data_IF_923405774354
#
_entry.id   IF_923405774354
#
_cell.length_a   1.000
_cell.length_b   1.000
_cell.length_c   1.000
_cell.angle_alpha   90.00
_cell.angle_beta   90.00
_cell.angle_gamma   90.00
#
_symmetry.space_group_name_H-M   'P 1'
#
loop_
_entity.id
_entity.type
_entity.pdbx_description
1 polymer ?
#
# COMPACT_ATOMS: atom_id res chain seq x y z
N UNK A 1 -5.07 -21.16 -30.87
CA UNK A 1 -5.20 -21.49 -29.62
C UNK A 1 -4.68 -20.59 -28.78
N UNK A 2 -5.19 -19.93 -28.43
CA UNK A 2 -4.46 -18.16 -27.23
C UNK A 2 -4.49 -19.42 -25.84
N UNK A 3 -3.16 -18.91 -25.49
CA UNK A 3 -2.88 -19.60 -24.10
C UNK A 3 -3.66 -18.33 -23.69
N UNK A 4 -4.98 -18.66 -22.44
CA UNK A 4 -5.36 -17.89 -21.11
C UNK A 4 -4.12 -17.54 -20.43
N UNK A 5 -3.12 -16.60 -20.43
CA UNK A 5 -2.46 -16.16 -19.36
C UNK A 5 -3.25 -15.97 -18.42
N UNK A 6 -3.25 -16.84 -17.38
CA UNK A 6 -3.65 -16.16 -15.83
C UNK A 6 -2.88 -15.77 -15.15
N UNK A 7 -2.92 -14.11 -15.62
CA UNK A 7 -1.81 -13.57 -14.22
C UNK A 7 -2.12 -14.12 -13.16
N UNK A 8 -0.96 -14.29 -12.06
CA UNK A 8 -1.61 -14.43 -10.57
C UNK A 8 -2.35 -13.33 -10.15
N UNK A 9 -3.55 -13.93 -9.48
CA UNK A 9 -3.91 -12.80 -8.10
C UNK A 9 -3.08 -12.22 -7.67
N UNK A 10 -3.27 -10.79 -7.42
CA UNK A 10 -2.63 -9.79 -6.54
C UNK A 10 -2.68 -10.33 -4.99
N UNK A 11 -1.21 -10.58 -4.43
CA UNK A 11 -1.14 -10.83 -3.46
C UNK A 11 -1.34 -9.84 -2.24
N UNK A 12 -1.00 -9.44 -0.48
CA UNK A 12 -1.14 -8.56 0.32
C UNK A 12 0.03 -8.36 0.72
N UNK A 13 0.91 -8.68 -0.42
CA UNK A 13 2.50 -8.27 -0.50
C UNK A 13 2.34 -7.00 -1.94
N UNK A 14 1.98 -7.44 -2.71
CA UNK A 14 1.46 -6.39 -4.14
C UNK A 14 0.52 -5.21 -3.59
N UNK A 15 0.18 -5.59 -2.78
CA UNK A 15 -1.53 -4.48 -2.14
C UNK A 15 -0.48 -3.26 -1.69
N UNK A 16 0.28 -3.78 -0.54
CA UNK A 16 1.44 -2.94 0.45
C UNK A 16 2.28 -2.17 -0.45
N UNK A 17 3.10 -3.16 -1.34
CA UNK A 17 4.42 -2.47 -2.43
C UNK A 17 3.22 -1.40 -3.16
N UNK A 18 2.27 -1.35 -3.61
CA UNK A 18 1.22 -0.42 -4.49
C UNK A 18 1.48 1.09 -3.28
N UNK A 19 0.57 0.07 -2.27
CA UNK A 19 0.39 1.24 -0.83
C UNK A 19 1.66 2.82 -0.72
N UNK A 20 2.96 1.48 -0.33
CA UNK A 20 4.35 2.23 0.06
C UNK A 20 5.04 3.16 -1.19
N UNK A 21 4.51 2.33 -2.94
CA UNK A 21 4.64 3.27 -3.97
C UNK A 21 4.22 5.06 -3.55
N UNK A 22 2.91 5.40 -3.25
CA UNK A 22 1.87 6.39 -3.42
C UNK A 22 2.35 6.84 -2.23
N UNK A 23 3.25 6.03 -0.75
CA UNK A 23 3.38 7.09 0.36
C UNK A 23 4.71 7.31 0.61
N UNK A 24 5.58 6.50 0.25
CA UNK A 24 6.50 6.44 0.94
C UNK A 24 7.63 7.79 0.48
N UNK A 25 7.40 8.10 -0.22
CA UNK A 25 8.16 9.45 -0.86
C UNK A 25 7.54 10.64 0.42
N UNK A 26 5.98 10.59 0.33
CA UNK A 26 5.31 11.97 1.57
C UNK A 26 6.44 11.15 2.77
N UNK A 27 6.14 9.78 3.27
CA UNK A 27 6.83 9.57 4.36
C UNK A 27 8.38 10.05 4.69
N UNK A 28 9.22 9.62 3.89
CA UNK A 28 10.10 9.96 4.07
C UNK A 28 10.94 11.28 4.03
N UNK A 29 10.20 12.29 3.07
CA UNK A 29 10.28 13.56 3.50
C UNK A 29 10.29 14.10 4.39
N UNK A 30 9.18 13.72 5.37
CA UNK A 30 8.36 14.57 7.20
C UNK A 30 9.84 13.85 7.86
N UNK A 31 10.82 12.53 7.38
CA UNK A 31 11.09 12.07 8.46
C UNK A 31 11.05 10.52 8.90
N UNK A 32 9.66 9.98 8.71
CA UNK A 32 8.51 9.22 9.60
C UNK A 32 9.54 8.14 9.36
N UNK A 33 9.34 7.26 10.44
CA UNK A 33 10.17 5.84 10.40
C UNK A 33 8.73 4.90 10.73
N UNK A 34 8.70 4.17 9.80
CA UNK A 34 7.53 3.26 9.91
C UNK A 34 7.74 1.87 9.69
N UNK A 35 7.43 1.10 10.71
CA UNK A 35 8.04 -0.25 10.73
C UNK A 35 6.92 -1.07 10.45
N UNK A 36 6.48 -1.66 9.34
CA UNK A 36 5.30 -2.38 8.58
C UNK A 36 6.08 -3.88 9.21
N UNK A 37 4.75 -4.77 9.57
CA UNK A 37 4.90 -6.38 9.93
C UNK A 37 3.67 -6.92 8.89
N UNK A 38 4.22 -7.70 8.16
CA UNK A 38 3.02 -8.17 7.18
C UNK A 38 3.08 -9.79 7.38
N UNK A 39 1.92 -10.19 7.88
CA UNK A 39 1.68 -11.21 7.91
C UNK A 39 0.46 -12.67 6.65
N UNK A 40 1.76 -13.36 6.67
CA UNK A 40 1.27 -13.92 5.27
C UNK A 40 0.97 -13.55 4.06
N UNK A 41 2.45 -12.72 4.04
CA UNK A 41 2.65 -11.56 2.59
C UNK A 41 2.26 -12.57 1.28
N UNK A 42 2.45 -13.88 1.25
CA UNK A 42 2.43 -14.99 -0.41
C UNK A 42 0.79 -15.47 0.00
N UNK A 43 0.02 -15.25 0.47
CA UNK A 43 -1.07 -15.87 0.54
C UNK A 43 -2.28 -15.03 -0.82
N UNK A 44 -1.75 -16.07 -1.74
CA UNK A 44 -2.74 -15.70 -3.03
C UNK A 44 -4.37 -15.96 -2.10
N UNK A 45 -4.80 -14.78 -1.82
CA UNK A 45 -6.45 -14.44 -1.76
C UNK A 45 -7.10 -15.00 -2.50
N UNK A 46 -6.76 -15.07 -4.29
CA UNK A 46 -7.88 -15.55 -5.13
C UNK A 46 -9.00 -14.10 -4.93
N UNK A 47 -9.00 -12.79 -4.54
CA UNK A 47 -9.59 -11.35 -4.50
C UNK A 47 -9.22 -10.30 -5.02
N UNK A 48 -10.16 -9.53 -5.27
CA UNK A 48 -9.01 -8.08 -5.87
C UNK A 48 -9.06 -7.59 -4.58
N UNK A 49 -7.37 -6.98 -4.30
CA UNK A 49 -6.94 -6.57 -3.47
C UNK A 49 -6.72 -5.13 -4.05
N UNK A 50 -6.72 -4.96 -4.87
CA UNK A 50 -7.40 -2.99 -5.83
C UNK A 50 -7.33 -2.32 -4.53
N UNK A 51 -8.88 -2.54 -3.93
CA UNK A 51 -9.43 -1.75 -2.71
C UNK A 51 -8.48 -1.60 -1.29
N UNK A 52 -8.18 -2.83 -1.19
CA UNK A 52 -6.98 -2.82 -0.20
C UNK A 52 -5.74 -1.87 0.01
N UNK A 53 -5.23 -1.65 -1.30
CA UNK A 53 -3.87 -1.05 -1.33
C UNK A 53 -4.17 0.51 -0.76
N UNK A 54 -5.54 0.84 -1.08
CA UNK A 54 -5.81 2.52 -1.63
C UNK A 54 -5.63 2.47 0.45
N UNK A 55 -6.71 1.65 1.00
CA UNK A 55 -6.94 1.67 2.31
C UNK A 55 -5.88 1.21 3.64
N UNK A 56 -5.07 0.75 2.97
CA UNK A 56 -3.64 0.65 3.24
C UNK A 56 -2.79 1.78 3.51
N UNK A 57 -2.80 2.31 2.10
CA UNK A 57 -2.06 3.52 1.93
C UNK A 57 -2.58 4.96 2.79
N UNK A 58 -3.92 5.01 2.80
CA UNK A 58 -4.81 6.20 3.64
C UNK A 58 -4.33 5.82 5.43
N UNK A 59 -4.49 4.73 5.55
CA UNK A 59 -4.19 4.61 7.07
C UNK A 59 -2.75 4.91 7.59
N UNK A 60 -1.49 4.58 6.86
CA UNK A 60 0.12 5.10 6.22
C UNK A 60 -0.06 6.20 6.59
N UNK A 61 -0.71 6.78 5.63
CA UNK A 61 -0.51 8.40 5.64
C UNK A 61 -1.76 9.05 7.13
N UNK A 62 -2.71 8.49 7.72
CA UNK A 62 -3.13 9.04 8.70
C UNK A 62 -2.17 8.84 10.03
N UNK A 63 -1.91 7.38 9.92
CA UNK A 63 -0.63 6.75 10.69
C UNK A 63 0.26 7.83 11.04
N UNK A 64 1.20 8.75 10.15
CA UNK A 64 1.90 9.55 10.03
C UNK A 64 1.78 10.83 10.59
N UNK A 65 0.43 11.45 10.11
CA UNK A 65 -0.36 12.36 10.75
C UNK A 65 -0.47 12.61 12.16
N UNK A 66 -0.32 11.66 12.39
CA UNK A 66 -1.18 11.94 14.59
C UNK A 66 -0.24 11.21 15.23
N UNK A 67 0.91 10.77 14.75
CA UNK A 67 2.12 9.62 15.20
C UNK A 67 3.38 11.00 16.05
N UNK A 68 3.29 11.54 16.89
CA UNK A 68 4.10 12.05 17.49
C UNK A 68 5.15 12.06 17.96
N UNK A 69 5.43 10.18 17.47
CA UNK A 69 6.69 9.93 18.34
C UNK A 69 7.52 9.95 16.34
N UNK A 70 6.80 10.22 15.68
CA UNK A 70 7.00 9.79 13.96
C UNK A 70 7.58 8.27 13.96
N UNK A 71 7.37 7.84 15.16
CA UNK A 71 7.48 5.83 15.08
C UNK A 71 6.21 5.22 15.20
N UNK A 72 5.83 4.31 14.12
CA UNK A 72 4.54 3.70 13.70
C UNK A 72 5.26 1.92 13.58
N UNK A 73 3.94 1.18 14.58
CA UNK A 73 4.32 0.10 14.31
C UNK A 73 2.80 -0.19 13.43
N UNK A 74 2.69 -0.80 12.35
CA UNK A 74 1.66 -1.40 11.19
C UNK A 74 1.72 -2.56 11.29
N UNK A 75 1.07 -3.38 11.71
CA UNK A 75 1.05 -4.93 11.96
C UNK A 75 -0.30 -5.13 10.64
N UNK A 76 0.06 -5.98 9.51
CA UNK A 76 -1.12 -6.32 8.41
C UNK A 76 -1.31 -7.65 8.21
N UNK A 77 -2.43 -8.35 8.30
CA UNK A 77 -2.94 -9.92 8.55
C UNK A 77 -3.96 -9.84 7.60
N UNK A 78 -4.20 -11.15 7.02
CA UNK A 78 -5.65 -11.63 6.46
C UNK A 78 -5.82 -12.74 6.96
N UNK A 79 -7.05 -12.03 7.51
CA UNK A 79 -8.00 -13.47 8.51
C UNK A 79 -9.37 -13.04 8.09
N UNK A 80 -10.24 -14.42 8.33
CA UNK A 80 -11.29 -14.32 8.45
C UNK A 80 -11.91 -13.40 7.04
N UNK A 81 -11.62 -13.44 5.81
CA UNK A 81 -11.94 -12.73 4.34
C UNK A 81 -11.73 -11.00 4.62
N UNK A 82 -10.97 -10.25 5.91
CA UNK A 82 -10.61 -9.59 6.10
C UNK A 82 -9.30 -8.85 6.21
N UNK A 83 -8.45 -7.71 5.68
CA UNK A 83 -7.61 -7.43 5.86
C UNK A 83 -7.82 -6.45 7.09
N UNK A 84 -6.79 -6.69 8.36
CA UNK A 84 -7.00 -6.19 9.41
C UNK A 84 -5.72 -5.44 9.88
N UNK A 85 -5.65 -4.22 9.52
CA UNK A 85 -4.43 -3.18 9.84
C UNK A 85 -4.24 -2.83 11.40
N UNK A 86 -3.44 -2.92 11.95
CA UNK A 86 -3.27 -2.28 13.17
C UNK A 86 -2.10 -1.76 13.19
N UNK A 87 -2.94 -0.19 14.20
CA UNK A 87 -1.47 0.81 13.68
C UNK A 87 -1.17 1.15 15.63
N UNK A 88 0.19 0.90 15.99
CA UNK A 88 0.45 1.09 17.49
C UNK A 88 1.60 2.29 17.01
N UNK A 89 1.27 3.26 18.48
CA UNK A 89 1.79 4.15 18.55
C UNK A 89 2.04 4.64 20.27
N UNK A 90 3.02 4.58 20.40
CA UNK A 90 3.32 4.54 21.95
C UNK A 90 2.97 5.89 22.64
N UNK A 91 2.37 6.61 22.01
CA UNK A 91 1.89 7.99 22.75
C UNK A 91 0.49 7.43 22.81
N UNK A 92 -0.15 7.59 24.18
CA UNK A 92 -1.62 7.66 24.37
C UNK A 92 -2.45 8.81 23.82
N UNK A 93 -3.73 8.29 23.49
CA UNK A 93 -4.81 9.47 22.66
C UNK A 93 -4.47 9.45 21.12
N UNK A 94 -3.38 8.94 20.52
CA UNK A 94 -3.15 9.33 19.48
C UNK A 94 -3.92 8.02 18.70
N UNK A 95 -4.53 7.23 18.90
CA UNK A 95 -5.32 6.74 17.71
C UNK A 95 -6.60 6.59 17.33
N UNK A 96 -7.33 7.66 18.56
CA UNK A 96 -8.88 8.15 18.30
C UNK A 96 -8.72 8.92 17.02
N UNK A 97 -8.05 9.89 17.31
CA UNK A 97 -8.21 11.03 16.10
C UNK A 97 -8.26 10.25 14.55
N UNK A 98 -7.28 9.49 14.58
CA UNK A 98 -6.66 8.33 13.41
C UNK A 98 -7.83 7.81 13.13
N UNK A 99 -8.71 6.95 14.22
CA UNK A 99 -9.80 5.97 13.83
C UNK A 99 -10.73 6.40 12.98
N UNK A 100 -11.08 8.40 13.37
CA UNK A 100 -12.01 9.21 13.45
C UNK A 100 -12.23 9.42 11.89
N UNK A 101 -10.87 9.85 11.38
CA UNK A 101 -10.14 10.33 10.06
C UNK A 101 -10.64 8.99 9.01
N UNK A 102 -10.46 7.52 9.66
CA UNK A 102 -10.46 6.79 8.52
C UNK A 102 -11.80 6.42 8.62
N UNK A 103 -12.52 6.62 9.92
CA UNK A 103 -14.00 5.98 9.66
C UNK A 103 -15.29 7.38 8.53
N UNK A 104 -14.43 8.78 8.54
CA UNK A 104 -15.06 10.01 7.87
C UNK A 104 -14.45 9.58 6.18
N UNK A 105 -12.95 8.96 6.08
CA UNK A 105 -12.73 8.66 4.70
C UNK A 105 -13.78 7.70 4.17
N UNK A 106 -13.42 6.49 4.75
CA UNK A 106 -13.81 5.16 3.76
C UNK A 106 -15.43 5.08 4.25
N UNK A 107 -16.26 5.77 5.64
CA UNK A 107 -17.70 5.10 6.05
C UNK A 107 -17.65 4.04 6.35
N UNK A 108 -18.84 3.04 5.44
CA UNK A 108 -18.88 1.32 5.89
C UNK A 108 -17.95 0.57 5.15
N UNK A 109 -17.32 1.10 4.16
CA UNK A 109 -15.81 0.09 3.77
C UNK A 109 -15.03 -0.67 4.93
N UNK A 110 -15.22 0.38 5.88
CA UNK A 110 -14.00 -0.35 7.25
C UNK A 110 -15.15 -0.13 8.28
N UNK A 111 -14.55 -1.41 9.06
CA UNK A 111 -14.54 -0.78 10.91
C UNK A 111 -13.62 -0.73 11.72
N UNK A 112 -13.81 0.26 12.06
CA UNK A 112 -12.46 0.79 12.68
C UNK A 112 -12.47 1.11 13.91
N UNK A 113 -11.82 0.86 15.05
CA UNK A 113 -11.53 0.94 16.62
C UNK A 113 -10.34 1.63 16.96
N UNK A 114 -10.47 2.20 18.31
CA UNK A 114 -9.32 2.68 18.63
C UNK A 114 -9.45 1.89 20.37
N UNK A 115 -8.44 1.79 20.85
CA UNK A 115 -8.39 1.51 22.26
C UNK A 115 -6.36 1.54 22.67
N UNK A 116 -7.11 2.17 24.00
CA UNK A 116 -5.29 2.47 25.11
C UNK A 116 -4.85 1.19 24.70
N UNK A 117 -3.45 0.79 25.52
CA UNK A 117 -2.39 -0.36 25.33
C UNK A 117 -1.30 -0.30 26.85
N UNK A 118 -1.34 -0.77 27.41
CA UNK A 118 -0.24 -0.76 28.20
C UNK A 118 1.18 0.43 27.85
N UNK A 119 0.97 0.03 26.51
CA UNK A 119 2.38 0.83 25.78
C UNK A 119 1.98 1.82 24.98
N UNK A 120 0.98 2.29 25.03
CA UNK A 120 0.41 3.62 24.00
C UNK A 120 -0.98 3.46 23.68
N UNK A 121 -1.45 3.73 22.66
CA UNK A 121 -2.58 3.80 21.63
C UNK A 121 -2.60 2.45 20.35
N UNK A 122 -3.15 1.91 20.60
CA UNK A 122 -3.56 1.16 18.77
C UNK A 122 -4.99 1.27 18.17
N UNK A 123 -4.53 1.15 17.15
CA UNK A 123 -6.05 1.62 16.16
C UNK A 123 -6.41 0.35 15.25
N UNK A 124 -7.18 -0.17 15.55
CA UNK A 124 -7.50 -1.30 14.58
C UNK A 124 -8.34 -1.08 13.15
N UNK A 125 -8.18 -1.15 11.64
CA UNK A 125 -8.97 -1.19 11.30
C UNK A 125 -9.14 -3.00 9.82
N UNK A 126 -10.67 -2.56 9.98
CA UNK A 126 -10.50 -4.08 9.42
C UNK A 126 -11.53 -3.98 7.87
N UNK A 127 -10.91 -4.24 6.66
CA UNK A 127 -11.44 -4.05 5.43
C UNK A 127 -12.30 -5.72 4.98
N UNK A 128 -13.16 -5.66 4.75
CA UNK A 128 -13.42 -6.77 4.13
C UNK A 128 -12.89 -7.15 2.83
N UNK A 129 -13.00 -7.90 2.10
CA UNK A 129 -12.21 -8.25 1.37
C UNK A 129 -13.10 -8.65 -0.07
N UNK A 130 -13.42 -7.93 -0.96
CA UNK A 130 -14.80 -8.45 -1.94
C UNK A 130 -14.39 -9.72 -2.24
N UNK A 131 -15.47 -10.72 -2.12
CA UNK A 131 -14.75 -12.03 -2.45
C UNK A 131 -15.97 -11.64 -4.54
N UNK A 132 -14.32 -11.64 -5.55
CA UNK A 132 -14.55 -11.65 -6.97
C UNK A 132 -15.29 -12.78 -7.25
N UNK A 133 -16.90 -12.67 -7.74
CA UNK A 133 -17.75 -12.99 -8.19
C UNK A 133 -16.87 -13.52 -9.59
N UNK A 134 -16.85 -14.74 -10.16
CA UNK A 134 -15.90 -14.96 -11.38
C UNK A 134 -16.90 -14.42 -12.39
N UNK A 135 -16.07 -13.42 -12.80
CA UNK A 135 -16.27 -12.44 -14.18
C UNK A 135 -17.41 -13.24 -15.19
N UNK A 136 -18.97 -12.98 -15.08
CA UNK A 136 -18.98 -13.44 -16.19
C UNK A 136 -18.73 -12.33 -17.47
N UNK A 137 -17.99 -13.26 -18.47
CA UNK A 137 -17.17 -12.46 -20.06
C UNK A 137 -17.99 -11.42 -20.30
N UNK A 138 -17.59 -9.90 -20.08
CA UNK A 138 -18.42 -9.04 -20.45
C UNK A 138 -17.99 -9.25 -22.27
N UNK A 139 -19.04 -10.00 -22.69
CA UNK A 139 -18.75 -10.17 -24.17
C UNK A 139 -18.88 -8.02 -25.20
N UNK A 140 -17.82 -7.83 -24.77
CA UNK A 140 -16.95 -6.45 -24.98
C UNK A 140 -15.60 -5.95 -24.90
N UNK A 141 -14.88 -5.61 -26.08
CA UNK A 141 -14.48 -5.12 -26.33
C UNK A 141 -13.80 -3.95 -25.23
N UNK A 142 -13.63 -3.77 -24.28
CA UNK A 142 -12.83 -2.46 -23.38
C UNK A 142 -11.27 -2.39 -23.56
N UNK A 143 -10.72 -1.08 -24.43
CA UNK A 143 -9.60 -1.28 -24.66
C UNK A 143 -9.21 -0.74 -23.61
N UNK A 144 -8.73 -0.98 -22.50
CA UNK A 144 -7.80 -0.34 -21.60
C UNK A 144 -6.37 -0.10 -22.57
N UNK A 145 -6.21 1.23 -22.63
CA UNK A 145 -4.84 1.84 -23.35
C UNK A 145 -4.26 2.12 -22.32
N UNK A 146 -3.48 1.26 -22.08
CA UNK A 146 -2.09 1.29 -21.13
C UNK A 146 -1.10 2.29 -21.77
N UNK A 147 -0.63 3.44 -21.29
CA UNK A 147 0.33 4.25 -21.76
C UNK A 147 1.21 4.18 -21.12
N UNK A 148 1.78 3.43 -21.59
CA UNK A 148 3.40 2.75 -21.13
C UNK A 148 4.50 4.30 -21.59
N UNK A 149 4.76 4.39 -20.39
CA UNK A 149 5.76 5.22 -19.78
C UNK A 149 7.08 4.85 -20.48
N UNK A 150 7.52 5.54 -21.23
CA UNK A 150 8.90 4.91 -22.34
C UNK A 150 9.94 5.45 -21.07
N UNK A 151 10.86 4.52 -20.85
CA UNK A 151 11.88 4.40 -19.76
C UNK A 151 13.24 5.14 -20.96
N UNK A 152 13.73 6.03 -20.32
CA UNK A 152 14.74 7.02 -20.68
C UNK A 152 15.56 6.10 -20.51
N UNK A 153 16.37 5.98 -21.84
CA UNK A 153 17.96 5.69 -21.82
C UNK A 153 19.18 6.46 -21.06
N UNK A 154 19.68 5.57 -20.72
CA UNK A 154 20.68 5.85 -19.47
C UNK A 154 21.60 6.10 -20.47
N UNK A 155 22.03 7.41 -20.08
CA UNK A 155 23.20 8.58 -21.06
C UNK A 155 24.43 7.39 -20.78
N UNK A 156 25.59 7.24 -21.64
CA UNK A 156 26.94 7.21 -22.28
C UNK A 156 27.31 8.12 -21.57
N UNK A 157 27.97 8.57 -20.65
CA UNK A 157 29.45 9.24 -20.43
C UNK A 157 30.48 9.11 -21.51
N UNK A 158 30.43 10.62 -22.36
CA UNK A 158 31.96 10.48 -22.52
C UNK A 158 33.00 11.89 -21.59
N UNK A 159 34.60 10.80 -21.70
CA UNK A 159 35.00 11.71 -21.18
C UNK A 159 36.30 11.28 -22.47
N UNK A 160 36.80 11.88 -23.38
CA UNK A 160 37.78 12.84 -23.18
C UNK A 160 39.30 11.77 -23.10
N UNK A 161 40.37 11.63 -23.60
CA UNK A 161 41.30 12.53 -24.39
C UNK A 161 41.76 11.76 -25.01
N UNK A 162 42.43 11.84 -26.14
CA UNK A 162 43.99 12.58 -26.74
C UNK A 162 44.25 13.10 -28.02
N UNK A 163 45.04 13.87 -28.73
CA UNK A 163 44.83 13.86 -30.02
C UNK A 163 46.62 13.19 -30.54
N UNK A 164 46.63 12.70 -31.75
CA UNK A 164 48.01 13.69 -32.04
C UNK A 164 47.63 14.73 -33.39
N UNK A 165 48.95 15.67 -33.24
CA UNK A 165 49.00 17.18 -34.17
C UNK A 165 49.79 16.29 -35.33
N UNK A 166 49.67 17.13 -36.61
CA UNK A 166 50.54 17.22 -38.07
C UNK A 166 52.10 16.58 -37.74
N UNK A 167 52.54 15.86 -38.75
CA UNK A 167 53.64 16.56 -39.46
C UNK A 167 53.00 15.96 -41.21
#
# INVERSE_FOLDING_TARGET
MPTHQQFPLPTLSDAMEAALERVGPDLAGRGHRMIVDLVDSSTDTGRDLFPVADVIADVLECASLYSLTKRNFVHVVFEDDHVVITVRDEVPDSAAPLARRLTETHGDRISCCSAETERGAAAVVRLQVPVSKPARVPDGRQEFRYRATVARPLLKVREAQEAPRRD
#
